data_IF_955350112392
#
_entry.id   IF_955350112392
#
_cell.length_a   1.000
_cell.length_b   1.000
_cell.length_c   1.000
_cell.angle_alpha   90.00
_cell.angle_beta   90.00
_cell.angle_gamma   90.00
#
_symmetry.space_group_name_H-M   'P 1'
#
loop_
_entity.id
_entity.type
_entity.pdbx_description
1 polymer ?
#
# COMPACT_ATOMS: atom_id res chain seq x y z
N UNK A 1 -34.03 -44.17 3.87
CA UNK A 1 -33.16 -43.55 5.26
C UNK A 1 -32.48 -42.78 4.40
N UNK A 2 -31.77 -43.11 3.20
CA UNK A 2 -30.87 -41.62 2.66
C UNK A 2 -31.37 -40.48 2.32
N UNK A 3 -32.32 -40.77 1.78
CA UNK A 3 -33.71 -38.84 1.51
C UNK A 3 -33.53 -38.29 2.59
N UNK A 4 -34.09 -38.82 3.66
CA UNK A 4 -34.04 -38.03 4.97
C UNK A 4 -32.66 -37.22 5.51
N UNK A 5 -31.49 -38.04 5.39
CA UNK A 5 -30.08 -37.39 5.84
C UNK A 5 -29.82 -36.48 4.70
N UNK A 6 -30.43 -36.46 3.27
CA UNK A 6 -29.84 -35.48 2.37
C UNK A 6 -30.04 -34.66 2.28
N UNK A 7 -31.73 -34.58 3.23
CA UNK A 7 -32.46 -33.39 3.27
C UNK A 7 -32.06 -32.32 5.08
N UNK A 8 -31.84 -33.33 5.80
CA UNK A 8 -31.23 -32.22 6.64
C UNK A 8 -29.31 -31.55 5.91
N UNK A 9 -28.47 -32.38 5.30
CA UNK A 9 -27.74 -31.99 4.52
C UNK A 9 -27.84 -30.37 4.20
N UNK A 10 -29.00 -30.44 3.12
CA UNK A 10 -29.39 -29.16 2.32
C UNK A 10 -29.51 -28.15 3.45
N UNK A 11 -30.46 -28.23 3.94
CA UNK A 11 -30.89 -27.45 5.46
C UNK A 11 -29.57 -26.90 6.00
N UNK A 12 -29.01 -27.76 6.76
CA UNK A 12 -27.34 -27.44 7.00
C UNK A 12 -27.02 -26.50 6.38
N UNK A 13 -26.38 -27.06 5.33
CA UNK A 13 -25.72 -25.73 4.27
C UNK A 13 -26.77 -25.03 3.91
N UNK A 14 -27.56 -24.76 3.59
CA UNK A 14 -28.53 -23.66 3.93
C UNK A 14 -27.92 -22.33 4.77
N UNK A 15 -28.23 -23.00 5.76
CA UNK A 15 -27.94 -22.70 7.16
C UNK A 15 -27.08 -22.08 7.11
N UNK A 16 -26.19 -22.94 6.65
CA UNK A 16 -24.26 -22.43 6.86
C UNK A 16 -23.99 -21.10 5.94
N UNK A 17 -24.52 -20.81 5.09
CA UNK A 17 -24.69 -19.99 3.66
C UNK A 17 -25.11 -18.85 4.09
N UNK A 18 -26.23 -18.80 4.93
CA UNK A 18 -27.20 -17.59 5.83
C UNK A 18 -26.07 -17.12 6.96
N UNK A 19 -25.12 -18.05 7.55
CA UNK A 19 -24.63 -17.25 8.63
C UNK A 19 -23.39 -16.85 8.00
N UNK A 20 -22.83 -16.74 6.62
CA UNK A 20 -21.46 -16.51 6.00
C UNK A 20 -21.90 -14.99 5.38
N UNK A 21 -23.28 -14.81 5.50
CA UNK A 21 -23.86 -13.30 4.38
C UNK A 21 -24.18 -12.12 5.16
N UNK A 22 -23.56 -12.46 6.42
CA UNK A 22 -23.89 -11.61 7.43
C UNK A 22 -23.16 -10.50 7.83
N UNK A 23 -21.74 -10.20 6.95
CA UNK A 23 -20.70 -9.36 7.29
C UNK A 23 -19.89 -7.93 6.56
N UNK A 24 -21.13 -8.13 5.51
CA UNK A 24 -20.79 -6.73 4.62
C UNK A 24 -20.91 -5.82 5.62
N UNK A 25 -20.27 -4.64 6.59
CA UNK A 25 -20.19 -3.57 6.74
C UNK A 25 -19.60 -2.39 5.66
N UNK A 26 -20.51 -1.64 5.23
CA UNK A 26 -19.88 -0.27 4.61
C UNK A 26 -18.86 0.19 5.53
N UNK A 27 -17.93 0.61 4.82
CA UNK A 27 -17.01 1.76 5.70
C UNK A 27 -17.60 2.79 5.46
N UNK A 28 -17.40 3.81 6.23
CA UNK A 28 -18.19 5.36 6.37
C UNK A 28 -17.01 5.99 6.47
N UNK A 29 -16.66 6.62 5.19
CA UNK A 29 -15.93 7.60 4.66
C UNK A 29 -16.07 9.34 5.33
N UNK A 30 -15.61 9.66 5.63
CA UNK A 30 -16.07 10.85 6.46
C UNK A 30 -15.84 11.99 5.08
N UNK A 31 -17.57 13.15 5.19
CA UNK A 31 -17.37 13.65 4.02
C UNK A 31 -16.19 14.46 4.26
N UNK A 32 -15.91 15.27 2.62
CA UNK A 32 -15.30 15.96 2.67
C UNK A 32 -15.54 17.75 3.53
N UNK A 33 -14.70 18.75 4.05
CA UNK A 33 -14.65 19.32 5.36
C UNK A 33 -15.50 20.35 4.17
N UNK A 34 -16.38 21.00 4.70
CA UNK A 34 -16.91 22.39 4.69
C UNK A 34 -17.21 23.17 5.32
N UNK A 35 -16.32 24.52 6.14
CA UNK A 35 -15.08 25.34 4.84
C UNK A 35 -14.42 24.10 4.86
N UNK A 36 -13.27 24.17 3.37
CA UNK A 36 -12.66 23.41 3.02
C UNK A 36 -11.28 23.96 4.65
N UNK A 37 -10.35 23.15 4.93
CA UNK A 37 -8.90 22.62 5.10
C UNK A 37 -8.17 21.85 4.81
N UNK A 38 -7.29 22.26 4.39
CA UNK A 38 -5.66 21.34 4.25
C UNK A 38 -5.74 20.16 5.25
N UNK A 39 -5.45 20.66 6.67
CA UNK A 39 -5.30 19.79 7.65
C UNK A 39 -7.00 19.39 8.30
N UNK A 40 -6.98 18.10 8.37
CA UNK A 40 -8.59 17.15 8.68
C UNK A 40 -8.25 16.44 10.06
N UNK A 41 -8.51 16.73 11.23
CA UNK A 41 -8.12 16.14 12.08
C UNK A 41 -9.35 15.48 12.88
N UNK A 42 -9.84 14.63 13.33
CA UNK A 42 -11.22 13.65 13.24
C UNK A 42 -11.28 13.49 14.60
N UNK A 43 -9.85 13.26 15.30
CA UNK A 43 -9.45 12.37 16.78
C UNK A 43 -8.81 13.25 17.61
N UNK A 44 -8.88 14.88 17.35
CA UNK A 44 -8.34 15.87 18.36
C UNK A 44 -6.79 15.60 18.66
N UNK A 45 -6.04 15.19 17.74
CA UNK A 45 -4.69 14.13 18.26
C UNK A 45 -4.18 16.14 17.94
N UNK A 46 -3.85 16.68 17.26
CA UNK A 46 -3.41 18.10 17.30
C UNK A 46 -3.85 19.30 18.30
N UNK A 47 -3.07 20.20 18.99
CA UNK A 47 -3.06 21.38 19.65
C UNK A 47 -3.80 22.26 18.53
N UNK A 48 -4.63 23.27 18.68
CA UNK A 48 -5.31 24.55 17.92
C UNK A 48 -3.78 25.10 17.52
N UNK A 49 -2.16 25.18 18.08
CA UNK A 49 -1.44 25.80 17.79
C UNK A 49 -1.05 25.13 17.09
N UNK A 50 -0.40 23.79 16.71
CA UNK A 50 0.01 22.66 15.53
C UNK A 50 -0.71 22.53 14.57
N UNK A 51 -2.07 22.56 14.69
CA UNK A 51 -2.93 22.67 13.72
C UNK A 51 -2.74 23.70 12.65
N UNK A 52 -2.93 24.98 13.37
CA UNK A 52 -2.55 26.39 12.26
C UNK A 52 -1.44 26.30 11.77
N UNK A 53 -0.66 25.79 12.37
CA UNK A 53 1.21 26.05 12.01
C UNK A 53 1.37 24.97 10.50
N UNK A 54 0.63 23.78 10.91
CA UNK A 54 0.48 23.05 9.60
C UNK A 54 -0.46 23.53 8.49
N UNK A 55 -1.59 23.89 8.87
CA UNK A 55 -2.29 24.53 7.91
C UNK A 55 -1.77 25.80 7.04
N UNK A 56 -1.52 26.97 7.85
CA UNK A 56 -0.79 27.77 7.53
C UNK A 56 0.74 27.56 5.93
N UNK A 57 1.24 26.31 6.59
CA UNK A 57 2.78 25.79 5.86
C UNK A 57 1.79 25.42 4.72
N UNK A 58 0.86 24.40 4.75
CA UNK A 58 -0.02 24.24 3.39
C UNK A 58 -0.37 25.02 2.90
N UNK A 59 -1.17 26.02 2.84
CA UNK A 59 -1.85 26.93 2.09
C UNK A 59 -0.86 27.93 1.51
N UNK A 60 0.52 28.42 2.31
CA UNK A 60 2.15 28.74 1.64
C UNK A 60 2.34 27.90 0.46
N UNK A 61 2.45 26.64 1.06
CA UNK A 61 3.26 25.75 -0.42
C UNK A 61 2.00 25.63 -1.62
N UNK A 62 0.70 25.47 -1.04
CA UNK A 62 -0.23 25.75 -2.40
C UNK A 62 -0.33 27.19 -3.00
N UNK A 63 -0.08 28.09 -2.44
CA UNK A 63 0.68 29.43 -3.52
C UNK A 63 1.26 29.63 -4.00
N UNK A 64 2.29 28.64 -3.69
CA UNK A 64 4.21 28.40 -4.71
C UNK A 64 3.67 27.49 -5.64
N UNK A 65 3.10 26.70 -5.12
CA UNK A 65 3.10 25.36 -6.48
C UNK A 65 1.64 25.09 -6.97
N UNK A 66 1.39 23.70 -7.72
CA UNK A 66 0.27 24.21 -8.29
C UNK A 66 -0.40 22.40 -7.37
N UNK A 67 0.82 21.74 -6.30
CA UNK A 67 0.05 20.65 -5.96
C UNK A 67 -0.38 20.89 -5.42
N UNK A 68 -2.06 20.21 -4.28
CA UNK A 68 -2.97 19.98 -3.47
C UNK A 68 -2.10 18.45 -2.65
N UNK A 69 -1.64 19.07 -1.31
CA UNK A 69 -1.24 18.30 -0.18
C UNK A 69 -2.27 18.39 0.93
N UNK A 70 -3.04 17.27 1.22
CA UNK A 70 -4.12 17.14 2.45
C UNK A 70 -3.71 16.59 2.94
N UNK A 71 -3.91 16.56 4.51
CA UNK A 71 -3.68 15.55 6.19
C UNK A 71 -5.23 15.21 6.19
N UNK A 72 -5.08 14.09 6.78
CA UNK A 72 -6.29 13.72 7.20
C UNK A 72 -5.92 12.50 8.44
N UNK A 73 -6.46 12.76 9.71
CA UNK A 73 -6.17 12.06 11.18
C UNK A 73 -7.29 11.67 11.22
N UNK A 74 -7.46 10.26 11.65
CA UNK A 74 -8.98 9.80 11.47
C UNK A 74 -8.71 8.37 12.26
N UNK A 75 -9.75 7.95 13.50
CA UNK A 75 -9.62 7.20 14.48
C UNK A 75 -8.86 6.04 13.86
N UNK A 76 -9.66 5.09 12.54
CA UNK A 76 -9.79 3.98 12.08
C UNK A 76 -10.08 3.88 11.15
N UNK A 77 -9.55 3.01 9.98
CA UNK A 77 -9.83 2.82 8.78
C UNK A 77 -11.30 1.33 9.07
N UNK A 78 -12.02 1.27 10.02
CA UNK A 78 -13.32 0.28 10.40
C UNK A 78 -12.81 -0.91 10.04
N UNK A 79 -11.66 -1.05 9.70
CA UNK A 79 -11.11 -2.85 9.21
C UNK A 79 -10.94 -2.80 7.76
N UNK A 80 -11.09 -1.88 6.85
CA UNK A 80 -10.27 -1.78 5.38
C UNK A 80 -8.69 -1.40 5.39
N UNK A 81 -8.12 -2.10 4.52
CA UNK A 81 -6.90 -2.12 4.14
C UNK A 81 -6.33 -0.46 3.93
N UNK A 82 -5.62 -0.13 4.61
CA UNK A 82 -5.41 1.08 4.66
C UNK A 82 -5.03 1.89 3.41
N UNK A 83 -4.30 1.01 2.43
CA UNK A 83 -4.01 2.36 1.00
C UNK A 83 -5.44 2.40 0.43
N UNK A 84 -6.69 1.20 0.20
CA UNK A 84 -7.64 1.31 -0.38
C UNK A 84 -8.60 2.06 0.27
N UNK A 85 -8.72 2.66 1.65
CA UNK A 85 -9.33 3.37 2.15
C UNK A 85 -8.74 5.17 1.95
N UNK A 86 -7.12 5.11 2.22
CA UNK A 86 -7.11 6.46 1.42
C UNK A 86 -7.42 6.36 -0.38
N UNK A 87 -6.97 6.02 -0.78
CA UNK A 87 -7.63 6.12 -2.54
C UNK A 87 -9.04 6.12 -2.79
N UNK A 88 -9.98 5.12 -1.78
CA UNK A 88 -11.18 5.83 -1.42
C UNK A 88 -11.64 7.40 -1.09
N UNK A 89 -10.65 7.77 -0.11
CA UNK A 89 -10.78 8.76 0.65
C UNK A 89 -10.11 9.71 -0.55
N UNK A 90 -9.37 9.71 -1.16
CA UNK A 90 -9.03 10.25 -2.07
C UNK A 90 -9.65 11.09 -3.12
N UNK A 91 -9.73 9.80 -3.67
CA UNK A 91 -11.06 9.64 -4.96
C UNK A 91 -12.96 10.15 -4.29
N UNK A 92 -13.36 10.51 -3.06
CA UNK A 92 -14.17 10.56 -2.71
C UNK A 92 -14.09 12.18 -2.38
N UNK A 93 -13.26 12.52 -2.29
CA UNK A 93 -12.95 14.19 -1.94
C UNK A 93 -12.56 15.04 -3.13
N UNK A 94 -11.99 14.59 -3.88
CA UNK A 94 -11.48 14.71 -5.37
C UNK A 94 -10.05 15.47 -5.02
N UNK A 95 -9.01 14.94 -4.18
CA UNK A 95 -7.95 15.65 -4.27
C UNK A 95 -7.31 15.81 -5.24
N UNK A 96 -6.26 16.98 -5.50
CA UNK A 96 -5.87 17.18 -6.53
C UNK A 96 -6.55 18.28 -7.48
N UNK A 97 -6.22 18.62 -8.74
CA UNK A 97 -6.96 19.53 -10.09
C UNK A 97 -6.95 18.70 -10.90
N UNK A 98 -7.78 18.49 -11.22
CA UNK A 98 -8.46 18.03 -12.78
C UNK A 98 -8.60 19.39 -13.72
N UNK A 99 -7.83 20.35 -13.73
CA UNK A 99 -7.82 21.49 -14.73
C UNK A 99 -6.56 21.45 -15.23
N UNK A 100 -6.18 21.06 -16.60
CA UNK A 100 -5.37 20.67 -17.67
C UNK A 100 -4.66 19.22 -17.22
N UNK A 101 -5.50 17.99 -16.60
CA UNK A 101 -5.57 16.77 -16.28
C UNK A 101 -4.07 16.52 -15.63
N UNK A 102 -4.01 17.35 -14.49
CA UNK A 102 -2.59 17.90 -13.73
C UNK A 102 -2.91 16.74 -12.72
N UNK A 103 -3.60 16.34 -12.22
CA UNK A 103 -3.61 15.18 -11.04
C UNK A 103 -3.05 15.37 -9.93
N UNK A 104 -2.73 16.43 -9.46
CA UNK A 104 -1.28 16.94 -8.84
C UNK A 104 -1.43 16.95 -6.84
N UNK A 105 -2.60 16.13 -6.69
CA UNK A 105 -2.93 15.92 -5.18
C UNK A 105 -1.75 14.35 -4.48
N UNK A 106 -2.03 15.32 -2.98
CA UNK A 106 -1.55 14.03 -2.10
C UNK A 106 -2.03 14.05 -1.03
N UNK A 107 -2.40 12.74 -0.49
CA UNK A 107 -3.28 12.52 0.67
C UNK A 107 -2.04 11.88 1.73
N UNK A 108 -1.76 12.37 2.51
CA UNK A 108 -1.55 11.85 3.99
C UNK A 108 -2.74 11.64 4.79
N UNK A 109 -2.55 10.33 4.77
CA UNK A 109 -4.05 9.39 5.68
C UNK A 109 -2.99 8.88 7.40
N UNK A 110 -3.76 9.23 8.06
CA UNK A 110 -2.85 8.46 9.63
C UNK A 110 -4.27 8.11 10.36
N UNK A 111 -3.84 6.72 9.79
CA UNK A 111 -5.18 6.22 11.25
C UNK A 111 -5.17 5.69 12.56
N UNK A 112 -5.05 6.67 13.32
CA UNK A 112 -4.22 6.94 15.30
C UNK A 112 -4.47 5.50 15.69
N UNK A 113 -5.58 5.38 15.73
CA UNK A 113 -6.45 3.80 16.61
C UNK A 113 -5.13 2.43 15.98
N UNK A 114 -5.37 2.14 14.51
CA UNK A 114 -4.80 1.66 14.25
C UNK A 114 -3.08 1.31 14.13
N UNK A 115 -2.54 2.23 14.23
CA UNK A 115 -1.26 2.74 13.88
C UNK A 115 -0.66 2.33 12.42
N UNK A 116 -1.51 3.20 11.67
CA UNK A 116 -1.07 3.08 10.35
C UNK A 116 -1.01 4.30 9.63
N UNK A 117 -0.39 4.43 8.49
CA UNK A 117 -0.63 5.94 7.95
C UNK A 117 -0.01 5.53 6.50
N UNK A 118 -1.07 6.61 5.36
CA UNK A 118 -0.55 6.11 4.01
C UNK A 118 -0.33 7.59 3.12
N UNK A 119 0.40 7.81 2.58
CA UNK A 119 0.80 8.57 1.50
C UNK A 119 0.31 8.14 -0.12
N UNK A 120 -1.05 8.80 0.09
CA UNK A 120 -1.68 8.12 -1.71
C UNK A 120 -1.13 9.46 -2.70
N UNK A 121 -0.62 8.99 -3.85
CA UNK A 121 -0.70 10.00 -4.85
C UNK A 121 -1.05 9.83 -6.15
N UNK A 122 -2.19 11.22 -6.49
CA UNK A 122 -2.60 11.84 -7.60
C UNK A 122 -1.65 11.18 -9.31
N UNK A 123 -2.07 10.35 -10.16
CA UNK A 123 -1.65 10.27 -11.15
C UNK A 123 -0.39 11.65 -11.89
N UNK A 124 -0.59 12.69 -11.50
CA UNK A 124 0.32 13.40 -12.31
C UNK A 124 1.62 13.94 -11.16
N UNK A 125 1.72 12.98 -9.86
CA UNK A 125 2.80 13.70 -8.96
C UNK A 125 3.23 12.51 -8.84
N UNK A 126 2.99 10.76 -9.23
CA UNK A 126 3.65 9.93 -9.27
C UNK A 126 4.86 9.67 -9.80
N UNK A 127 5.57 11.01 -10.86
CA UNK A 127 6.93 11.37 -11.34
C UNK A 127 7.75 11.57 -10.34
N UNK A 128 7.08 13.08 -9.57
CA UNK A 128 7.68 13.62 -8.08
C UNK A 128 7.81 13.03 -7.22
N UNK A 129 6.80 12.30 -6.65
CA UNK A 129 6.81 11.57 -5.61
C UNK A 129 6.52 9.96 -5.91
N UNK A 130 7.15 9.33 -6.25
CA UNK A 130 6.90 7.69 -6.52
C UNK A 130 6.53 6.81 -5.12
N UNK A 131 6.14 5.99 -5.04
CA UNK A 131 6.20 4.89 -4.40
C UNK A 131 7.39 4.53 -3.18
N UNK A 132 8.72 4.42 -3.58
CA UNK A 132 9.99 4.29 -3.01
C UNK A 132 10.03 5.59 -1.90
N UNK A 133 10.09 6.59 -2.40
CA UNK A 133 9.94 8.29 -2.08
C UNK A 133 8.84 7.88 -1.30
N UNK A 134 7.95 7.95 -1.29
CA UNK A 134 7.05 8.29 -0.21
C UNK A 134 6.98 7.11 0.62
N UNK A 135 7.27 6.18 0.93
CA UNK A 135 8.07 4.93 1.63
C UNK A 135 9.46 5.29 2.57
N UNK A 136 10.05 6.03 1.66
CA UNK A 136 10.91 6.14 2.70
C UNK A 136 10.67 7.62 3.31
N UNK A 137 10.23 8.67 2.56
CA UNK A 137 9.77 9.78 3.61
C UNK A 137 8.82 8.88 5.54
N UNK A 138 7.94 8.20 4.79
CA UNK A 138 7.46 7.33 5.93
C UNK A 138 7.95 6.94 6.79
N UNK A 139 9.08 6.20 6.56
CA UNK A 139 10.40 5.55 7.65
C UNK A 139 11.18 5.97 7.99
N UNK A 140 11.64 7.41 7.53
CA UNK A 140 12.51 8.28 8.03
C UNK A 140 11.94 9.57 8.75
N UNK A 141 11.12 9.71 8.07
CA UNK A 141 10.54 11.68 8.32
C UNK A 141 9.42 11.53 9.61
N UNK A 142 8.17 10.20 9.04
CA UNK A 142 7.30 10.19 10.00
C UNK A 142 7.26 9.16 11.30
N UNK A 143 7.89 8.09 10.90
CA UNK A 143 7.24 6.60 11.90
C UNK A 143 8.13 7.05 12.92
N UNK A 144 9.75 7.84 12.85
CA UNK A 144 10.35 7.50 14.08
C UNK A 144 9.33 9.04 14.97
N UNK A 145 9.00 9.70 14.93
CA UNK A 145 8.39 10.83 15.35
C UNK A 145 6.88 9.65 16.12
N UNK A 146 6.13 9.73 15.35
CA UNK A 146 4.76 8.66 15.67
C UNK A 146 4.91 7.55 16.90
N UNK A 147 6.48 6.97 16.76
CA UNK A 147 6.74 6.04 17.81
C UNK A 147 7.09 6.63 19.13
N UNK A 148 7.30 7.77 19.33
CA UNK A 148 6.99 8.75 20.12
C UNK A 148 5.83 9.55 20.73
N UNK A 149 4.93 9.16 19.56
CA UNK A 149 3.26 9.92 19.95
C UNK A 149 4.00 11.38 19.64
N UNK A 150 5.08 12.25 19.23
CA UNK A 150 5.09 13.21 18.66
C UNK A 150 5.01 13.61 17.44
N UNK A 151 2.97 13.52 17.28
CA UNK A 151 2.12 13.40 15.90
C UNK A 151 2.38 14.57 14.86
N UNK A 152 2.12 15.95 15.53
CA UNK A 152 2.53 16.84 14.89
C UNK A 152 3.82 17.20 14.37
N UNK A 153 4.61 16.73 14.72
CA UNK A 153 6.35 17.25 14.52
C UNK A 153 6.65 16.01 13.25
N UNK A 154 6.26 14.73 13.47
CA UNK A 154 6.27 13.64 12.53
C UNK A 154 5.26 14.08 11.13
N UNK A 155 4.19 14.59 11.33
CA UNK A 155 3.78 15.71 10.08
C UNK A 155 4.16 16.49 9.43
N UNK A 156 4.94 17.39 10.25
CA UNK A 156 5.70 18.50 9.40
C UNK A 156 6.83 17.82 8.96
N UNK A 157 7.14 17.01 9.65
CA UNK A 157 8.72 16.55 8.97
C UNK A 157 8.12 15.59 7.62
N UNK A 158 7.28 15.13 8.11
CA UNK A 158 6.63 14.02 6.80
C UNK A 158 6.31 15.31 5.46
N UNK A 159 5.68 16.33 5.61
CA UNK A 159 5.11 17.26 4.91
C UNK A 159 6.37 18.06 3.55
N UNK A 160 7.42 18.60 4.98
CA UNK A 160 8.15 18.91 4.39
C UNK A 160 9.29 17.99 3.45
N UNK A 161 9.20 16.88 3.77
CA UNK A 161 10.21 15.81 2.72
C UNK A 161 8.98 15.73 1.47
N UNK A 162 7.47 15.89 1.44
CA UNK A 162 6.48 15.68 0.31
C UNK A 162 7.05 16.69 -0.18
N UNK A 163 7.06 17.72 0.48
CA UNK A 163 7.34 19.22 -0.64
C UNK A 163 8.76 19.22 -1.64
N UNK A 164 9.44 18.69 -0.48
CA UNK A 164 11.01 19.16 -1.36
C UNK A 164 10.87 17.67 -2.12
N UNK A 165 10.50 16.80 -2.53
CA UNK A 165 10.37 16.10 -3.27
C UNK A 165 8.90 16.56 -4.38
N UNK A 166 8.28 17.17 -4.33
CA UNK A 166 7.09 17.50 -5.08
C UNK A 166 8.67 18.73 -6.28
N UNK A 167 8.96 19.33 -5.38
CA UNK A 167 9.85 20.29 -6.24
C UNK A 167 11.32 19.86 -6.49
N UNK A 168 11.36 18.48 -6.32
CA UNK A 168 12.43 18.17 -7.18
C UNK A 168 13.80 18.33 -6.46
N UNK A 169 13.51 18.72 -4.85
CA UNK A 169 14.65 18.58 -3.95
C UNK A 169 15.01 17.94 -3.21
N UNK A 170 14.21 16.64 -2.72
CA UNK A 170 14.23 16.12 -1.95
C UNK A 170 15.67 15.17 -2.77
N UNK A 171 16.36 15.26 -1.64
CA UNK A 171 17.81 14.14 -1.95
C UNK A 171 17.52 12.45 -1.59
N UNK A 172 16.62 11.36 -1.75
CA UNK A 172 16.44 10.50 -1.65
C UNK A 172 18.18 10.05 -0.59
N UNK A 173 17.79 10.32 0.68
CA UNK A 173 18.27 9.22 1.34
C UNK A 173 19.27 8.27 0.61
N UNK A 174 20.08 8.49 0.24
CA UNK A 174 21.05 7.42 -0.43
C UNK A 174 21.02 6.47 0.40
N UNK A 175 20.68 5.12 0.43
CA UNK A 175 20.94 4.18 0.90
C UNK A 175 22.37 3.58 1.62
N UNK A 176 22.73 4.61 2.18
CA UNK A 176 23.75 4.36 3.26
C UNK A 176 23.27 4.12 4.47
N UNK A 177 23.30 3.19 4.24
CA UNK A 177 22.72 2.14 5.22
C UNK A 177 21.46 1.30 5.40
N UNK A 178 20.86 0.90 4.52
CA UNK A 178 20.26 -0.64 4.29
C UNK A 178 21.69 -0.95 5.45
N UNK A 179 21.52 -1.18 6.25
CA UNK A 179 22.11 -2.53 7.22
C UNK A 179 20.86 -3.87 6.21
N UNK A 180 21.14 -4.01 5.22
CA UNK A 180 20.53 -5.37 4.84
C UNK A 180 20.42 -5.70 6.23
N UNK A 181 19.18 -6.42 6.60
CA UNK A 181 19.01 -7.27 8.12
C UNK A 181 19.42 -8.58 7.49
N UNK A 182 21.18 -8.09 7.27
CA UNK A 182 21.89 -10.14 6.78
C UNK A 182 20.96 -10.87 8.10
N UNK A 183 20.07 -11.73 7.32
CA UNK A 183 19.77 -12.77 8.02
C UNK A 183 20.58 -13.30 8.99
N UNK A 184 21.74 -12.42 9.97
CA UNK A 184 22.17 -12.86 10.95
C UNK A 184 21.59 -13.63 11.99
N UNK A 185 20.53 -14.29 11.63
CA UNK A 185 19.94 -15.45 12.29
C UNK A 185 20.55 -16.60 11.91
N UNK A 186 21.73 -17.01 12.02
CA UNK A 186 22.51 -18.18 12.34
C UNK A 186 21.55 -19.14 12.79
N UNK A 187 20.49 -18.66 13.80
CA UNK A 187 19.14 -19.51 14.15
C UNK A 187 18.53 -19.89 13.10
N UNK A 188 18.41 -18.93 11.90
CA UNK A 188 17.15 -19.26 11.19
C UNK A 188 17.85 -20.39 10.25
N UNK A 189 19.20 -20.15 9.79
CA UNK A 189 19.78 -21.06 8.80
C UNK A 189 19.80 -22.34 9.55
N UNK A 190 19.88 -22.55 10.64
CA UNK A 190 20.03 -23.71 11.50
C UNK A 190 18.70 -24.01 11.84
N UNK A 191 17.43 -23.65 11.80
CA UNK A 191 16.20 -24.08 11.72
C UNK A 191 16.24 -24.91 10.66
N UNK A 192 16.34 -23.98 9.64
CA UNK A 192 16.12 -24.36 8.01
C UNK A 192 16.72 -25.74 7.58
N UNK A 193 18.62 -25.97 7.94
CA UNK A 193 18.82 -26.96 8.17
C UNK A 193 18.55 -28.39 9.18
N UNK A 194 17.91 -27.57 10.02
CA UNK A 194 17.46 -29.01 11.04
C UNK A 194 16.06 -29.80 10.60
N UNK A 195 15.14 -28.54 10.13
CA UNK A 195 14.27 -29.00 9.52
C UNK A 195 14.01 -30.16 8.13
N UNK A 196 15.53 -29.52 7.30
CA UNK A 196 15.37 -30.32 6.24
C UNK A 196 16.35 -31.77 6.52
N UNK A 197 17.00 -31.32 7.53
CA UNK A 197 17.47 -32.98 8.31
C UNK A 197 16.64 -33.49 8.65
N UNK A 198 15.18 -33.34 9.56
CA UNK A 198 14.42 -34.38 9.88
C UNK A 198 13.55 -34.64 8.62
N UNK A 199 13.56 -33.87 7.61
CA UNK A 199 12.29 -34.26 6.57
C UNK A 199 13.81 -35.32 5.58
N UNK A 200 15.01 -35.00 5.67
CA UNK A 200 15.47 -35.96 5.18
C UNK A 200 15.62 -37.53 5.65
N UNK A 201 15.68 -37.23 7.23
CA UNK A 201 15.75 -38.77 7.82
C UNK A 201 14.60 -39.43 8.13
N UNK A 202 13.15 -38.29 7.84
CA UNK A 202 11.50 -39.08 7.45
C UNK A 202 11.44 -39.62 5.96
N UNK A 203 11.99 -39.58 4.93
CA UNK A 203 11.86 -39.47 3.89
C UNK A 203 13.07 -40.19 3.50
N UNK A 204 13.55 -40.49 4.07
CA UNK A 204 15.56 -41.49 3.19
C UNK A 204 14.40 -43.28 3.81
N UNK A 205 14.48 -43.85 2.71
CA UNK A 205 14.17 -45.28 2.54
C UNK A 205 15.15 -46.08 3.26
N UNK A 206 15.01 -46.64 4.38
CA UNK A 206 15.88 -47.59 4.83
C UNK A 206 15.59 -48.66 3.86
N UNK A 207 16.77 -48.79 2.79
CA UNK A 207 16.46 -49.93 2.10
C UNK A 207 16.96 -49.95 0.45
N UNK A 208 17.68 -50.67 0.30
CA UNK A 208 18.21 -50.84 -1.24
C UNK A 208 18.72 -50.26 -2.02
N UNK A 209 19.91 -50.15 -2.50
CA UNK A 209 20.59 -49.20 -3.15
C UNK A 209 20.88 -50.07 -4.52
N UNK A 210 19.22 -49.55 -5.38
CA UNK A 210 19.67 -49.87 -6.67
C UNK A 210 20.62 -48.94 -7.37
N UNK A 211 21.73 -49.47 -8.13
CA UNK A 211 22.80 -48.68 -8.55
C UNK A 211 22.24 -48.29 -9.89
N UNK A 212 21.89 -46.90 -10.26
CA UNK A 212 21.37 -46.68 -11.71
C UNK A 212 22.40 -46.27 -12.63
N UNK A 213 22.53 -46.69 -13.82
CA UNK A 213 24.40 -47.29 -14.63
C UNK A 213 24.34 -45.40 -15.31
N UNK A 214 25.45 -44.88 -15.31
CA UNK A 214 25.87 -43.83 -15.73
C UNK A 214 24.83 -43.63 -17.48
N UNK A 215 24.46 -44.93 -17.79
CA UNK A 215 23.68 -44.38 -19.60
C UNK A 215 22.00 -44.01 -19.32
N UNK A 216 21.82 -43.99 -17.94
CA UNK A 216 20.28 -43.32 -18.05
C UNK A 216 20.48 -42.11 -17.84
N UNK A 217 21.28 -41.03 -17.13
CA UNK A 217 21.76 -39.72 -17.09
C UNK A 217 21.82 -39.28 -18.50
N UNK A 218 22.66 -39.45 -19.24
CA UNK A 218 22.96 -39.36 -20.62
C UNK A 218 21.63 -38.90 -21.62
N UNK A 219 20.27 -40.18 -21.58
CA UNK A 219 19.50 -39.89 -22.04
C UNK A 219 18.70 -38.92 -21.57
N UNK A 220 18.40 -38.59 -20.52
CA UNK A 220 17.66 -37.26 -19.69
C UNK A 220 18.67 -35.85 -20.21
N UNK A 221 19.88 -35.74 -20.09
CA UNK A 221 20.52 -34.56 -20.83
C UNK A 221 19.93 -34.22 -22.06
N UNK A 222 19.71 -35.22 -22.75
CA UNK A 222 19.67 -35.21 -24.41
C UNK A 222 18.05 -34.46 -24.53
N UNK A 223 17.30 -35.15 -23.86
CA UNK A 223 15.46 -34.79 -23.76
C UNK A 223 15.21 -33.12 -23.34
N UNK A 224 16.17 -32.87 -22.10
CA UNK A 224 16.20 -31.34 -21.53
C UNK A 224 16.35 -30.35 -22.24
N UNK A 225 17.63 -30.61 -23.47
CA UNK A 225 18.21 -29.96 -24.47
C UNK A 225 17.31 -29.53 -25.31
N UNK A 226 16.43 -30.75 -26.13
CA UNK A 226 15.24 -30.72 -26.97
C UNK A 226 13.95 -29.76 -26.71
N UNK A 227 13.94 -29.27 -24.84
CA UNK A 227 12.52 -28.71 -24.74
C UNK A 227 12.95 -27.12 -24.60
N UNK A 228 14.26 -26.36 -24.40
CA UNK A 228 14.39 -25.34 -24.71
C UNK A 228 14.59 -24.14 -26.35
N UNK A 229 14.61 -25.33 -26.98
CA UNK A 229 14.43 -24.60 -28.32
C UNK A 229 12.98 -24.11 -28.95
N UNK A 230 11.72 -24.30 -27.95
CA UNK A 230 10.54 -23.78 -28.75
C UNK A 230 10.06 -23.00 -27.84
N UNK A 231 9.85 -21.70 -27.79
CA UNK A 231 8.77 -20.83 -27.54
C UNK A 231 9.64 -19.54 -27.90
N UNK A 232 9.07 -18.78 -29.60
CA UNK A 232 9.46 -17.86 -29.74
C UNK A 232 7.70 -17.12 -30.36
N UNK A 233 7.80 -16.21 -28.92
CA UNK A 233 6.65 -14.84 -29.36
C UNK A 233 5.51 -14.96 -28.72
N UNK A 234 5.16 -14.11 -27.98
CA UNK A 234 3.80 -13.46 -28.02
C UNK A 234 3.68 -11.43 -27.14
N UNK A 235 3.57 -10.88 -28.39
CA UNK A 235 3.44 -9.61 -28.04
C UNK A 235 2.13 -9.38 -27.98
N UNK A 236 1.51 -8.61 -26.93
CA UNK A 236 0.02 -7.96 -27.24
C UNK A 236 0.14 -6.94 -26.17
N UNK A 237 -0.28 -5.45 -26.72
CA UNK A 237 -0.64 -4.55 -26.23
C UNK A 237 -2.20 -4.34 -26.20
N UNK A 238 -2.39 -3.85 -24.85
CA UNK A 238 -3.80 -3.53 -24.75
C UNK A 238 -3.75 -1.49 -24.39
N UNK A 239 -4.41 -1.07 -24.95
CA UNK A 239 -4.74 0.11 -25.07
C UNK A 239 -5.55 0.79 -24.66
N UNK A 240 -6.15 1.23 -23.83
CA UNK A 240 -8.29 1.82 -23.45
C UNK A 240 -7.91 3.05 -23.03
N UNK A 241 -8.69 4.13 -23.73
CA UNK A 241 -8.33 5.35 -23.44
C UNK A 241 -10.28 5.55 -22.69
N UNK A 242 -10.22 6.61 -22.14
CA UNK A 242 -11.75 6.73 -21.27
C UNK A 242 -12.03 8.46 -21.04
N UNK A 243 -12.11 8.78 -21.88
CA UNK A 243 -12.25 10.26 -21.19
C UNK A 243 -13.15 10.45 -20.19
N UNK A 244 -13.58 11.67 -19.82
CA UNK A 244 -14.75 12.34 -19.43
C UNK A 244 -14.39 13.43 -17.98
N UNK A 245 -15.07 15.00 -18.55
CA UNK A 245 -14.26 16.02 -18.14
C UNK A 245 -15.69 16.64 -17.19
N UNK A 246 -15.82 17.45 -16.48
CA UNK A 246 -16.31 18.67 -15.76
C UNK A 246 -15.45 19.47 -14.97
N UNK A 247 -16.43 20.76 -15.89
CA UNK A 247 -15.68 21.66 -14.87
C UNK A 247 -16.31 22.33 -13.45
N UNK A 248 -15.32 23.13 -12.78
CA UNK A 248 -16.30 23.68 -11.40
C UNK A 248 -14.86 24.44 -10.84
N UNK A 249 -14.87 25.74 -10.34
CA UNK A 249 -14.09 26.46 -10.04
C UNK A 249 -14.25 26.91 -8.89
N UNK A 250 -13.20 27.06 -8.13
CA UNK A 250 -13.71 27.58 -6.45
C UNK A 250 -12.49 27.13 -5.54
N UNK A 251 -11.85 27.47 -4.71
CA UNK A 251 -10.61 26.52 -3.71
C UNK A 251 -11.79 25.57 -3.08
N UNK A 252 -11.90 24.08 -3.94
CA UNK A 252 -12.38 22.98 -3.49
C UNK A 252 -11.49 22.26 -3.95
N UNK A 253 -11.74 20.07 -2.86
CA UNK A 253 -11.69 19.16 -3.87
C UNK A 253 -11.42 19.74 -5.89
N UNK A 254 -10.59 19.69 -5.77
CA UNK A 254 -10.08 19.86 -7.84
C UNK A 254 -10.60 18.73 -8.06
N UNK A 255 -10.85 17.75 -7.89
CA UNK A 255 -12.07 16.49 -8.81
C UNK A 255 -10.38 15.63 -9.42
N UNK A 256 -9.33 15.43 -8.36
CA UNK A 256 -8.00 14.86 -8.86
C UNK A 256 -8.34 13.36 -8.76
N UNK A 257 -7.50 12.46 -9.32
CA UNK A 257 -7.63 10.93 -9.07
C UNK A 257 -6.81 10.23 -8.44
N UNK A 258 -6.50 9.63 -7.57
CA UNK A 258 -5.20 8.51 -7.47
C UNK A 258 -5.96 6.92 -8.33
N UNK A 259 -4.74 6.34 -8.75
CA UNK A 259 -4.67 5.37 -9.46
C UNK A 259 -4.26 3.89 -8.36
N UNK A 260 -4.36 4.68 -7.30
CA UNK A 260 -4.06 3.56 -6.10
C UNK A 260 -2.16 3.65 -5.58
N UNK A 261 -1.43 4.66 -6.50
CA UNK A 261 0.29 4.91 -6.43
C UNK A 261 0.17 5.18 -4.67
N UNK A 262 1.10 5.01 -3.97
CA UNK A 262 1.42 5.71 -2.66
C UNK A 262 1.98 4.97 -1.96
N UNK A 263 2.32 4.96 -0.79
CA UNK A 263 2.87 4.16 0.01
C UNK A 263 2.40 4.41 1.73
N UNK A 264 2.26 2.66 2.15
CA UNK A 264 1.64 2.65 3.71
C UNK A 264 2.93 2.35 4.74
N UNK A 265 2.60 2.48 6.15
CA UNK A 265 3.79 2.21 7.07
C UNK A 265 3.15 2.16 8.37
N UNK A 266 3.32 1.49 9.48
CA UNK A 266 2.90 1.12 11.03
C UNK A 266 4.15 2.18 11.41
N UNK A 267 3.69 2.21 12.69
CA UNK A 267 4.57 2.76 14.78
C UNK A 267 3.78 1.91 15.23
#
# INVERSE_FOLDING_TARGET
MISKFSQYLYHLFGLFLLFFSLSSRAVDYPKAPDPFYYVNDYTNTLSSQEWRTLENALIENRSKTSSQIIVAIIPTTQGEEIAQYATNLFNKWGIGRTKHNENNGVLLLIAKNDRKLFIATGRGIEGALPDATASTIIRHNITPYFKQERYAEGIANGLSAIMAAINGEYAAYDSYGEEEQRFDDINGLLFFLGMGLIIFVIFYPRGNSRYVSPSTLDQLGREMMRASRSNKGFGGGFSGSFGGGSRGSGDSFGGGSSGGGGAGGSW
#
